data_IF_679078931492
#
_entry.id   IF_679078931492
#
_cell.length_a   1.000
_cell.length_b   1.000
_cell.length_c   1.000
_cell.angle_alpha   90.00
_cell.angle_beta   90.00
_cell.angle_gamma   90.00
#
_symmetry.space_group_name_H-M   'P 1'
#
loop_
_entity.id
_entity.type
_entity.pdbx_description
1 polymer ?
#
# COMPACT_ATOMS: atom_id res chain seq x y z
N UNK A 1 -17.54 14.35 -0.51
CA UNK A 1 -16.47 15.07 -1.23
C UNK A 1 -15.11 14.68 -0.45
N UNK A 2 -14.30 14.49 -1.45
CA UNK A 2 -13.05 13.99 -1.01
C UNK A 2 -12.01 15.10 -1.56
N UNK A 3 -10.84 15.84 -0.63
CA UNK A 3 -9.95 16.62 -1.07
C UNK A 3 -8.31 15.84 -0.68
N UNK A 4 -7.29 15.88 -1.57
CA UNK A 4 -6.34 15.23 -0.99
C UNK A 4 -4.80 15.52 -1.52
N UNK A 5 -3.83 15.65 -1.14
CA UNK A 5 -2.86 16.26 -1.10
C UNK A 5 -1.60 15.27 -0.90
N UNK A 6 -0.84 14.78 -1.60
CA UNK A 6 0.04 14.12 -1.80
C UNK A 6 1.59 14.29 -1.64
N UNK A 7 2.81 14.28 -1.25
CA UNK A 7 3.95 14.69 -1.53
C UNK A 7 4.67 13.08 -1.65
N UNK A 8 5.59 13.23 -2.53
CA UNK A 8 6.28 11.65 -2.83
C UNK A 8 7.75 11.90 -3.22
N UNK A 9 8.78 11.52 -2.82
CA UNK A 9 10.54 11.55 -3.13
C UNK A 9 10.74 10.13 -3.25
N UNK A 10 11.57 10.21 -4.43
CA UNK A 10 12.17 9.09 -5.06
C UNK A 10 13.86 9.58 -5.34
N UNK A 11 14.02 8.30 -4.36
CA UNK A 11 16.06 8.25 -4.63
C UNK A 11 16.46 6.94 -5.00
N UNK A 12 17.25 7.18 -6.05
CA UNK A 12 18.47 5.90 -5.85
C UNK A 12 19.48 6.14 -5.39
N UNK A 13 19.76 5.70 -4.74
CA UNK A 13 21.07 4.93 -4.00
C UNK A 13 22.16 4.24 -4.67
N UNK A 14 21.49 3.18 -5.36
CA UNK A 14 22.30 2.65 -6.35
C UNK A 14 21.95 2.37 -7.69
N UNK A 15 22.37 1.86 -8.54
CA UNK A 15 21.34 1.32 -9.99
C UNK A 15 20.85 0.25 -9.75
N UNK A 16 20.80 -0.25 -8.58
CA UNK A 16 20.19 -1.50 -8.10
C UNK A 16 19.07 -1.59 -7.15
N UNK A 17 19.30 -0.31 -6.05
CA UNK A 17 18.96 -0.04 -4.74
C UNK A 17 17.63 1.44 -5.13
N UNK A 18 16.63 1.59 -4.93
CA UNK A 18 16.17 2.74 -4.85
C UNK A 18 14.72 2.94 -3.37
N UNK A 19 14.77 4.24 -2.89
CA UNK A 19 13.81 4.36 -2.40
C UNK A 19 12.72 5.45 -2.76
N UNK A 20 11.75 5.13 -2.13
CA UNK A 20 10.46 5.87 -2.01
C UNK A 20 10.22 6.73 -0.95
N UNK A 21 9.98 7.95 -0.73
CA UNK A 21 9.34 7.92 0.66
C UNK A 21 8.21 8.88 0.19
N UNK A 22 6.97 8.95 0.91
CA UNK A 22 5.99 9.54 0.53
C UNK A 22 4.88 10.02 1.93
N UNK A 23 4.21 11.40 1.87
CA UNK A 23 3.85 11.54 2.72
C UNK A 23 1.88 12.23 2.18
N UNK A 24 0.74 12.34 2.66
CA UNK A 24 -0.78 12.46 2.47
C UNK A 24 -1.30 12.84 3.16
N UNK A 25 -1.83 13.74 2.74
CA UNK A 25 -3.23 14.13 3.82
C UNK A 25 -4.63 14.38 3.12
N UNK A 26 -5.50 13.83 3.32
CA UNK A 26 -6.87 14.33 3.20
C UNK A 26 -8.03 14.10 3.70
N UNK A 27 -9.01 14.71 3.45
CA UNK A 27 -10.00 14.23 4.27
C UNK A 27 -11.33 14.34 3.09
N UNK A 28 -12.49 13.10 3.99
CA UNK A 28 -13.20 12.87 3.15
C UNK A 28 -14.46 12.80 3.91
N UNK A 29 -15.51 13.78 3.25
CA UNK A 29 -16.56 14.24 3.56
C UNK A 29 -17.98 13.68 3.13
N UNK A 30 -18.82 12.99 3.90
CA UNK A 30 -20.31 12.37 3.09
C UNK A 30 -21.36 13.16 3.33
N UNK A 31 -21.93 12.85 2.36
CA UNK A 31 -23.76 13.56 2.66
C UNK A 31 -24.74 13.41 3.90
N UNK A 32 -23.60 12.07 4.28
CA UNK A 32 -24.46 11.31 5.62
C UNK A 32 -23.79 12.00 7.48
N UNK A 33 -22.81 12.87 6.62
CA UNK A 33 -22.33 13.08 8.49
C UNK A 33 -21.50 11.75 9.40
N UNK A 34 -22.05 10.98 9.75
CA UNK A 34 -21.55 9.81 10.01
C UNK A 34 -20.24 8.94 10.29
N UNK A 35 -19.44 9.63 9.14
CA UNK A 35 -18.61 9.20 9.04
C UNK A 35 -16.86 9.83 7.60
N UNK A 36 -17.14 11.22 8.53
CA UNK A 36 -16.45 12.23 8.16
C UNK A 36 -14.91 12.26 8.99
N UNK A 37 -13.85 11.72 7.86
CA UNK A 37 -12.55 11.94 8.38
C UNK A 37 -11.50 12.76 8.07
N UNK A 38 -10.35 12.48 8.32
CA UNK A 38 -9.16 13.12 7.96
C UNK A 38 -7.90 11.96 8.15
N UNK A 39 -7.57 12.56 7.45
CA UNK A 39 -6.10 11.07 7.00
C UNK A 39 -5.21 11.84 7.07
N UNK A 40 -3.62 11.42 7.69
CA UNK A 40 -2.79 11.39 7.48
C UNK A 40 -1.76 10.11 7.13
N UNK A 41 -0.94 10.22 6.16
CA UNK A 41 -0.40 8.90 5.38
C UNK A 41 1.20 9.55 5.68
N UNK A 42 1.91 8.46 6.00
CA UNK A 42 3.33 8.49 5.56
C UNK A 42 3.63 6.56 4.73
N UNK A 43 4.59 6.97 4.30
CA UNK A 43 4.78 5.83 3.30
C UNK A 43 6.32 5.78 2.99
N UNK A 44 7.25 4.92 2.87
CA UNK A 44 8.33 4.46 2.96
C UNK A 44 8.62 2.85 2.47
N UNK A 45 9.07 3.00 0.80
CA UNK A 45 9.44 1.78 -0.06
C UNK A 45 11.04 1.73 -0.35
N UNK A 46 11.42 0.65 -0.46
CA UNK A 46 12.86 0.07 -0.75
C UNK A 46 12.59 -0.95 -2.10
N UNK A 47 12.81 -0.68 -3.11
CA UNK A 47 13.01 -1.48 -4.38
C UNK A 47 14.35 -2.04 -4.92
N UNK A 48 14.43 -3.16 -4.76
CA UNK A 48 15.82 -4.29 -5.11
C UNK A 48 15.82 -4.17 -6.21
N UNK A 49 16.67 -3.72 -7.53
CA UNK A 49 16.16 -4.36 -8.98
C UNK A 49 17.66 -4.98 -9.37
N UNK A 50 17.02 -6.49 -9.06
CA UNK A 50 18.13 -7.58 -9.39
C UNK A 50 18.29 -8.25 -11.02
N UNK A 51 19.27 -8.38 -11.40
CA UNK A 51 19.34 -8.99 -12.71
C UNK A 51 18.39 -9.90 -12.98
N UNK A 52 17.79 -10.38 -11.92
CA UNK A 52 17.15 -11.79 -12.00
C UNK A 52 15.57 -11.54 -11.30
N UNK A 53 15.50 -10.63 -10.69
CA UNK A 53 14.23 -10.24 -10.23
C UNK A 53 14.21 -8.93 -9.59
N UNK A 54 12.98 -8.44 -9.35
CA UNK A 54 12.44 -7.25 -8.52
C UNK A 54 12.05 -7.51 -7.29
N UNK A 55 12.08 -6.86 -6.02
CA UNK A 55 11.74 -7.27 -4.68
C UNK A 55 11.41 -5.52 -4.40
N UNK A 56 10.25 -5.21 -4.15
CA UNK A 56 9.31 -4.32 -3.34
C UNK A 56 8.94 -4.32 -2.00
N UNK A 57 9.80 -3.75 -0.78
CA UNK A 57 9.46 -3.72 0.69
C UNK A 57 8.76 -2.29 0.50
N UNK A 58 7.77 -2.28 1.22
CA UNK A 58 7.12 -1.26 1.78
C UNK A 58 6.36 -1.18 2.98
N UNK A 59 6.43 0.00 3.58
CA UNK A 59 5.64 0.36 5.27
C UNK A 59 4.67 1.86 4.98
N UNK A 60 3.54 1.40 4.82
CA UNK A 60 2.80 2.52 5.29
C UNK A 60 1.94 2.65 6.68
N UNK A 61 1.80 4.22 7.19
CA UNK A 61 1.56 4.50 8.67
C UNK A 61 0.32 5.27 7.90
N UNK A 62 -0.90 5.13 8.78
CA UNK A 62 -2.12 5.89 8.56
C UNK A 62 -2.55 6.06 9.68
N UNK A 63 -3.07 7.20 9.69
CA UNK A 63 -3.22 7.92 11.43
C UNK A 63 -5.28 8.37 9.89
N UNK A 64 -6.15 8.09 10.86
CA UNK A 64 -7.19 8.61 10.80
C UNK A 64 -8.36 9.66 11.91
N UNK A 65 -8.68 10.26 11.71
CA UNK A 65 -9.84 11.37 12.65
C UNK A 65 -10.93 11.47 12.29
N UNK A 66 -12.11 10.49 13.35
CA UNK A 66 -13.02 10.84 12.79
C UNK A 66 -13.86 12.43 13.43
N UNK A 67 -14.41 13.34 12.85
CA UNK A 67 -15.34 14.50 13.37
C UNK A 67 -16.46 14.07 14.04
N UNK A 68 -17.23 13.55 14.13
CA UNK A 68 -18.12 12.68 14.60
C UNK A 68 -18.24 11.61 15.69
N UNK A 69 -18.98 11.56 16.81
CA UNK A 69 -19.23 10.59 18.05
C UNK A 69 -19.90 9.46 17.30
N UNK A 70 -19.28 8.26 17.06
CA UNK A 70 -19.51 6.60 16.92
C UNK A 70 -20.76 6.61 17.69
N UNK A 71 -22.52 6.89 16.75
CA UNK A 71 -23.40 6.53 17.40
C UNK A 71 -23.72 5.05 17.26
N UNK A 72 -23.27 4.38 16.98
CA UNK A 72 -23.50 2.90 16.32
C UNK A 72 -22.91 2.14 17.44
N UNK A 73 -22.02 2.48 18.45
CA UNK A 73 -21.29 2.11 19.35
C UNK A 73 -21.81 2.43 21.41
N UNK A 74 -22.55 3.53 20.71
CA UNK A 74 -23.19 4.73 21.84
C UNK A 74 -21.92 4.86 22.71
N UNK A 75 -20.81 5.18 21.78
CA UNK A 75 -19.50 5.94 22.66
C UNK A 75 -19.74 7.52 23.06
N UNK A 76 -19.22 7.64 23.77
CA UNK A 76 -19.22 9.46 23.82
C UNK A 76 -17.97 9.65 23.31
N UNK A 77 -17.35 9.39 22.85
CA UNK A 77 -15.44 9.23 22.09
C UNK A 77 -15.71 9.13 20.69
N UNK A 78 -14.91 10.15 20.26
CA UNK A 78 -14.55 10.73 18.34
C UNK A 78 -13.48 9.06 18.54
N UNK A 79 -14.09 8.73 17.71
CA UNK A 79 -13.04 7.46 16.54
C UNK A 79 -11.66 8.22 16.32
N UNK A 80 -10.54 7.65 16.49
CA UNK A 80 -9.04 7.83 16.02
C UNK A 80 -8.34 6.43 15.56
N UNK A 81 -8.08 6.22 14.46
CA UNK A 81 -7.50 4.63 14.27
C UNK A 81 -6.19 5.06 13.87
N UNK A 82 -5.01 4.26 13.83
CA UNK A 82 -3.64 4.35 13.36
C UNK A 82 -3.68 2.77 12.77
N UNK A 83 -3.34 2.79 11.59
CA UNK A 83 -3.33 1.62 10.67
C UNK A 83 -1.79 1.33 10.20
N UNK A 84 -0.98 0.49 10.41
CA UNK A 84 0.20 0.04 9.70
C UNK A 84 0.10 -1.21 8.77
N UNK A 85 0.52 -0.64 7.60
CA UNK A 85 0.09 -1.65 6.18
C UNK A 85 1.97 -1.67 5.82
N UNK A 86 2.04 -3.18 6.16
CA UNK A 86 3.23 -3.85 5.41
C UNK A 86 2.95 -4.37 4.40
N UNK A 87 3.88 -4.31 2.96
CA UNK A 87 4.03 -5.22 2.01
C UNK A 87 5.08 -5.57 1.70
N UNK A 88 5.57 -7.07 0.77
CA UNK A 88 6.01 -7.12 -0.17
C UNK A 88 5.51 -7.75 -1.39
N UNK A 89 6.25 -7.39 -2.56
CA UNK A 89 6.29 -7.69 -4.03
C UNK A 89 7.28 -8.22 -4.59
N UNK A 90 7.46 -9.19 -5.36
CA UNK A 90 7.97 -10.15 -5.80
C UNK A 90 8.24 -10.38 -7.21
N UNK A 91 8.93 -9.67 -8.10
CA UNK A 91 8.68 -9.76 -9.48
C UNK A 91 9.58 -11.15 -10.34
N UNK A 92 9.47 -11.63 -10.60
CA UNK A 92 10.55 -13.19 -11.52
C UNK A 92 10.19 -13.24 -13.11
N UNK A 93 10.72 -12.55 -13.96
CA UNK A 93 10.69 -13.37 -15.88
C UNK A 93 10.60 -14.59 -15.28
N UNK A 94 9.51 -14.94 -16.20
CA UNK A 94 8.98 -16.16 -16.41
C UNK A 94 10.10 -17.00 -17.27
N UNK A 95 10.68 -16.59 -18.19
CA UNK A 95 11.56 -16.71 -18.85
C UNK A 95 13.02 -17.10 -18.56
N UNK A 96 13.22 -16.83 -16.88
CA UNK A 96 14.17 -17.60 -16.47
C UNK A 96 14.28 -19.21 -15.11
N UNK A 97 12.60 -19.15 -15.44
CA UNK A 97 12.46 -20.70 -15.25
C UNK A 97 12.15 -21.27 -16.59
N UNK A 98 11.77 -20.47 -17.62
CA UNK A 98 11.16 -21.84 -18.77
C UNK A 98 11.89 -20.83 -19.91
N UNK A 99 12.49 -21.04 -20.29
CA UNK A 99 13.58 -20.06 -21.36
C UNK A 99 12.45 -20.29 -22.83
N UNK A 100 12.24 -21.88 -22.98
CA UNK A 100 11.38 -22.05 -24.26
C UNK A 100 9.95 -21.33 -24.40
N UNK A 101 9.37 -20.96 -23.01
CA UNK A 101 8.14 -20.42 -23.34
C UNK A 101 8.32 -18.91 -23.18
N UNK A 102 9.37 -18.20 -22.94
CA UNK A 102 9.37 -16.83 -22.49
C UNK A 102 10.56 -16.37 -22.90
N UNK A 103 11.20 -16.15 -24.24
CA UNK A 103 12.80 -16.51 -24.98
C UNK A 103 13.35 -14.93 -24.44
N UNK A 104 11.98 -14.13 -24.44
CA UNK A 104 12.23 -12.50 -24.65
C UNK A 104 11.84 -12.17 -22.70
N UNK A 105 11.61 -12.63 -22.14
CA UNK A 105 11.22 -12.24 -20.63
C UNK A 105 10.29 -11.21 -20.66
N UNK A 106 9.32 -11.21 -21.70
CA UNK A 106 7.77 -10.62 -21.93
C UNK A 106 7.03 -10.79 -20.57
N UNK A 107 7.00 -11.92 -19.87
CA UNK A 107 5.97 -12.32 -19.02
C UNK A 107 6.87 -12.13 -17.30
N UNK A 108 6.11 -11.81 -16.68
CA UNK A 108 6.90 -11.95 -15.90
C UNK A 108 5.67 -12.85 -14.35
N UNK A 109 6.13 -12.97 -13.68
CA UNK A 109 5.28 -13.81 -12.41
C UNK A 109 5.74 -12.82 -11.38
N UNK A 110 4.41 -12.59 -10.77
CA UNK A 110 4.19 -12.05 -9.62
C UNK A 110 3.87 -12.58 -8.35
N UNK A 111 4.45 -12.50 -7.11
CA UNK A 111 4.45 -12.51 -5.96
C UNK A 111 4.12 -11.65 -4.84
N UNK A 112 2.58 -11.21 -4.12
CA UNK A 112 2.36 -9.98 -3.10
C UNK A 112 2.26 -11.03 -1.98
N UNK A 113 2.49 -9.95 -0.83
CA UNK A 113 1.84 -10.02 0.85
C UNK A 113 1.76 -8.90 1.10
N UNK A 114 0.64 -8.98 2.16
CA UNK A 114 0.24 -7.61 2.52
C UNK A 114 -0.26 -7.93 3.92
N UNK A 115 0.10 -6.99 4.78
CA UNK A 115 -0.36 -7.31 6.19
C UNK A 115 -0.82 -5.94 6.86
N UNK A 116 -1.62 -5.54 7.28
CA UNK A 116 -2.00 -4.39 7.63
C UNK A 116 -2.84 -4.85 9.06
N UNK A 117 -2.38 -4.08 10.20
CA UNK A 117 -2.31 -3.95 11.64
C UNK A 117 -3.42 -2.42 11.91
N UNK A 118 -4.68 -2.36 12.22
CA UNK A 118 -5.31 -0.94 12.18
C UNK A 118 -5.74 -1.26 13.94
N UNK A 119 -5.44 -0.16 14.88
CA UNK A 119 -5.86 -0.58 16.08
C UNK A 119 -6.73 1.44 16.38
N UNK A 120 -7.23 1.19 17.22
CA UNK A 120 -8.33 2.32 16.82
C UNK A 120 -8.72 2.58 18.32
N UNK A 121 -9.01 3.76 19.18
CA UNK A 121 -9.29 4.20 20.35
C UNK A 121 -10.54 3.86 20.77
N UNK A 122 -11.26 3.11 19.89
CA UNK A 122 -12.51 1.99 20.38
C UNK A 122 -12.32 0.85 19.55
N UNK A 123 -12.36 -0.29 20.74
CA UNK A 123 -11.93 -1.61 20.93
C UNK A 123 -12.84 -2.55 19.30
N UNK A 124 -14.37 -2.40 19.06
CA UNK A 124 -14.55 -2.71 18.34
C UNK A 124 -14.25 -2.60 16.82
N UNK A 125 -13.28 -1.24 16.53
CA UNK A 125 -12.72 -1.01 15.28
C UNK A 125 -11.38 -1.65 15.26
N UNK A 126 -10.45 -2.44 15.73
CA UNK A 126 -9.28 -3.25 16.33
C UNK A 126 -9.96 -3.87 15.32
N UNK A 127 -8.67 -4.12 13.78
CA UNK A 127 -8.62 -5.51 12.82
C UNK A 127 -6.97 -6.08 12.68
N UNK A 128 -6.84 -7.03 12.04
CA UNK A 128 -6.02 -7.41 11.29
C UNK A 128 -6.29 -7.84 9.94
N UNK A 129 -5.72 -7.67 8.78
CA UNK A 129 -6.07 -8.23 7.63
C UNK A 129 -4.04 -9.03 6.93
N UNK A 130 -4.69 -9.91 6.31
CA UNK A 130 -3.49 -10.49 5.54
C UNK A 130 -4.12 -10.98 4.55
N UNK A 131 -3.38 -10.74 3.02
CA UNK A 131 -3.52 -11.06 2.07
C UNK A 131 -2.49 -11.83 1.10
N UNK A 132 -2.10 -12.61 0.45
CA UNK A 132 -1.55 -13.36 -0.39
C UNK A 132 -1.74 -13.18 -2.12
N UNK A 133 -0.85 -12.88 -2.57
CA UNK A 133 -1.23 -12.62 -4.09
C UNK A 133 -0.19 -13.25 -4.89
N UNK A 134 -0.96 -13.94 -6.24
CA UNK A 134 -0.28 -14.36 -7.43
C UNK A 134 -0.62 -13.52 -8.49
N UNK A 135 0.12 -13.33 -9.36
CA UNK A 135 -0.19 -13.05 -10.50
C UNK A 135 0.92 -12.99 -11.84
N UNK A 136 0.24 -13.23 -13.12
CA UNK A 136 0.73 -13.82 -14.36
C UNK A 136 0.81 -11.77 -14.98
N UNK A 137 2.06 -11.18 -15.58
CA UNK A 137 1.65 -9.86 -16.41
C UNK A 137 2.56 -10.36 -17.91
N UNK A 138 2.00 -9.52 -18.74
CA UNK A 138 3.18 -9.67 -19.35
C UNK A 138 3.16 -7.90 -20.33
N UNK A 139 4.58 -7.84 -20.72
CA UNK A 139 4.72 -6.50 -21.41
C UNK A 139 4.29 -6.63 -22.68
N UNK A 140 4.14 -5.53 -23.54
CA UNK A 140 3.86 -5.37 -24.73
C UNK A 140 4.34 -4.30 -25.28
N UNK A 141 5.31 -4.00 -26.32
CA UNK A 141 5.57 -2.72 -27.13
C UNK A 141 5.46 -3.10 -27.89
N UNK A 142 4.17 -1.46 -28.47
CA UNK A 142 3.49 -1.51 -29.34
C UNK A 142 4.88 -0.65 -30.19
N UNK A 143 5.27 -0.70 -31.32
CA UNK A 143 6.34 -0.18 -31.97
C UNK A 143 5.17 0.54 -32.79
#
# INVERSE_FOLDING_TARGET
IGHSVTIGHDYSLTEIISTSLGSGYSISENKVGANDYETFDFSLRVNFNLPYAYISVGDALSFNEYFEFDSSNNSALIRSDVANTFDIIVLKPLGDFFPFLDPNKLINLSFSYDKTISEANIINYDYVAESIGFGISRSFNLR
#
